data_IF_770666628752
#
_entry.id   IF_770666628752
#
_cell.length_a   1.000
_cell.length_b   1.000
_cell.length_c   1.000
_cell.angle_alpha   90.00
_cell.angle_beta   90.00
_cell.angle_gamma   90.00
#
_symmetry.space_group_name_H-M   'P 1'
#
loop_
_entity.id
_entity.type
_entity.pdbx_description
1 polymer ?
#
# COMPACT_ATOMS: atom_id res chain seq x y z
N UNK A 1 7.36 -8.96 9.90
CA UNK A 1 7.17 -9.15 8.60
C UNK A 1 7.22 -10.42 7.75
N UNK A 2 7.78 -11.51 8.35
CA UNK A 2 8.03 -12.47 7.19
C UNK A 2 6.89 -13.06 6.70
N UNK A 3 5.97 -12.84 7.32
CA UNK A 3 4.03 -13.39 7.17
C UNK A 3 3.69 -12.29 5.80
N UNK A 4 3.41 -10.87 6.36
CA UNK A 4 3.29 -9.99 5.14
C UNK A 4 4.37 -9.76 3.25
N UNK A 5 5.75 -10.43 3.64
CA UNK A 5 6.06 -11.15 2.25
C UNK A 5 5.67 -12.16 1.64
N UNK A 6 5.36 -13.09 2.49
CA UNK A 6 4.76 -14.42 1.95
C UNK A 6 3.52 -14.20 1.33
N UNK A 7 2.55 -13.41 2.36
CA UNK A 7 1.11 -13.16 1.32
C UNK A 7 1.49 -12.34 0.01
N UNK A 8 2.68 -11.34 -0.15
CA UNK A 8 2.56 -10.49 -0.81
C UNK A 8 3.39 -11.61 -2.01
N UNK A 9 4.05 -12.36 -1.70
CA UNK A 9 4.41 -13.20 -2.66
C UNK A 9 3.38 -14.28 -3.67
N UNK A 10 2.28 -14.46 -2.59
CA UNK A 10 1.26 -15.34 -2.95
C UNK A 10 0.48 -14.51 -3.59
N UNK A 11 0.20 -13.53 -3.87
CA UNK A 11 -0.87 -12.67 -4.45
C UNK A 11 -0.33 -12.30 -5.83
N UNK A 12 1.29 -12.33 -5.89
CA UNK A 12 1.70 -11.63 -7.45
C UNK A 12 1.47 -12.60 -8.44
N UNK A 13 1.58 -12.33 -9.85
CA UNK A 13 1.24 -12.66 -10.90
C UNK A 13 2.98 -13.00 -11.58
N UNK A 14 3.66 -11.76 -10.87
CA UNK A 14 5.17 -11.69 -11.59
C UNK A 14 5.82 -11.52 -10.79
N UNK A 15 7.17 -10.54 -11.00
CA UNK A 15 7.93 -9.69 -10.24
C UNK A 15 7.61 -8.73 -9.93
N UNK A 16 7.67 -8.14 -9.03
CA UNK A 16 7.56 -6.70 -8.14
C UNK A 16 8.27 -6.47 -7.29
N UNK A 17 8.13 -4.94 -7.04
CA UNK A 17 8.90 -3.97 -6.09
C UNK A 17 7.78 -3.47 -5.41
N UNK A 18 7.53 -3.86 -4.53
CA UNK A 18 6.63 -3.21 -3.19
C UNK A 18 6.99 -2.91 -2.43
N UNK A 19 7.10 -1.10 -1.38
CA UNK A 19 7.44 -1.05 -0.57
C UNK A 19 5.42 -1.27 -0.02
N UNK A 20 5.98 -2.03 1.72
CA UNK A 20 5.13 -1.79 2.88
C UNK A 20 5.04 -1.01 3.84
N UNK A 21 4.40 0.04 4.12
CA UNK A 21 4.31 0.77 4.79
C UNK A 21 3.04 0.41 6.06
N UNK A 22 3.76 0.84 7.33
CA UNK A 22 2.25 0.75 8.51
C UNK A 22 2.27 2.18 9.03
N UNK A 23 1.44 2.63 9.24
CA UNK A 23 1.06 4.09 9.79
C UNK A 23 -0.34 4.04 10.70
N UNK A 24 -0.34 5.19 11.29
CA UNK A 24 -1.28 5.21 12.55
C UNK A 24 -2.77 5.64 11.39
N UNK A 25 -3.86 6.20 12.06
CA UNK A 25 -5.05 6.87 11.68
C UNK A 25 -4.86 7.81 11.26
N UNK A 26 -4.08 8.65 11.88
CA UNK A 26 -3.86 10.76 11.37
C UNK A 26 -3.27 10.68 9.91
N UNK A 27 -1.87 9.60 9.97
CA UNK A 27 -1.76 9.63 8.83
C UNK A 27 -2.13 9.15 7.57
N UNK A 28 -3.18 7.89 7.74
CA UNK A 28 -3.79 7.36 6.67
C UNK A 28 -5.07 8.14 6.45
N UNK A 29 -5.51 8.66 7.31
CA UNK A 29 -6.64 9.77 6.73
C UNK A 29 -6.44 11.15 6.19
N UNK A 30 -4.80 11.74 6.21
CA UNK A 30 -4.31 12.67 5.41
C UNK A 30 -4.06 12.20 4.22
N UNK A 31 -3.65 11.19 4.21
CA UNK A 31 -3.14 9.93 3.12
C UNK A 31 -5.03 9.76 1.82
N UNK A 32 -5.42 9.29 2.41
CA UNK A 32 -7.16 9.23 2.08
C UNK A 32 -7.79 10.68 1.56
N UNK A 33 -7.50 11.62 2.29
CA UNK A 33 -7.85 12.70 1.70
C UNK A 33 -7.21 13.25 0.63
N UNK A 34 -5.76 13.37 0.72
CA UNK A 34 -5.20 13.98 -0.01
C UNK A 34 -4.99 13.49 -1.62
N UNK A 35 -5.15 11.94 -1.26
CA UNK A 35 -5.14 10.88 -2.95
C UNK A 35 -6.44 10.57 -3.36
N UNK A 36 -7.24 10.68 -2.84
CA UNK A 36 -8.75 10.19 -3.08
C UNK A 36 -9.76 11.08 -2.65
N UNK A 37 -9.50 12.07 -1.95
CA UNK A 37 -10.39 12.71 -1.64
C UNK A 37 -11.57 12.68 -0.44
N UNK A 38 -11.17 11.54 0.51
CA UNK A 38 -11.94 11.03 0.93
C UNK A 38 -11.30 11.45 2.58
N UNK A 39 -12.09 12.20 3.27
CA UNK A 39 -11.84 12.45 4.72
C UNK A 39 -11.78 11.29 5.67
N UNK A 40 -11.60 10.22 5.77
CA UNK A 40 -11.70 9.06 6.43
C UNK A 40 -10.66 8.29 6.78
N UNK A 41 -9.73 7.26 7.81
CA UNK A 41 -8.60 6.98 7.97
C UNK A 41 -9.26 4.97 7.00
N UNK A 42 -8.83 4.98 5.79
CA UNK A 42 -8.74 3.83 5.33
C UNK A 42 -8.07 2.77 5.79
N UNK A 43 -8.57 1.74 6.30
CA UNK A 43 -7.81 0.47 6.43
C UNK A 43 -6.22 -0.08 5.32
N UNK A 44 -6.88 0.09 4.13
CA UNK A 44 -5.37 0.13 3.31
C UNK A 44 -5.34 1.12 2.21
N UNK A 45 -4.42 1.62 1.60
CA UNK A 45 -4.30 2.32 0.59
C UNK A 45 -3.19 1.89 -0.43
N UNK A 46 -3.46 2.13 -1.94
CA UNK A 46 -2.66 1.37 -2.61
C UNK A 46 -1.98 2.75 -3.59
N UNK A 47 -0.77 2.88 -3.65
CA UNK A 47 -0.25 3.57 -5.15
C UNK A 47 0.51 2.85 -5.90
N UNK A 48 -0.29 3.06 -7.21
CA UNK A 48 0.67 2.02 -8.22
C UNK A 48 1.60 3.18 -8.52
N UNK A 49 2.72 2.90 -8.87
CA UNK A 49 3.70 4.00 -10.16
C UNK A 49 4.03 3.24 -11.37
N UNK A 50 3.40 4.18 -12.43
CA UNK A 50 3.59 3.24 -13.86
C UNK A 50 5.10 3.40 -13.98
N UNK A 51 5.59 2.19 -14.10
CA UNK A 51 7.17 2.35 -14.65
C UNK A 51 6.94 1.90 -16.12
N UNK A 52 7.76 2.51 -17.30
CA UNK A 52 8.32 1.48 -18.12
C UNK A 52 8.68 0.66 -18.85
N UNK A 53 8.36 -0.58 -17.66
CA UNK A 53 9.15 -2.01 -17.33
C UNK A 53 7.80 -2.55 -16.96
N UNK A 54 7.37 -3.96 -17.49
CA UNK A 54 6.18 -4.56 -16.86
C UNK A 54 6.16 -5.29 -15.83
N UNK A 55 7.04 -4.44 -14.69
CA UNK A 55 7.27 -4.74 -13.08
C UNK A 55 6.32 -4.13 -12.54
N UNK A 56 5.44 -4.90 -11.47
CA UNK A 56 4.38 -4.13 -10.74
C UNK A 56 5.49 -3.42 -9.42
N UNK A 57 5.17 -2.06 -9.72
CA UNK A 57 5.95 -0.70 -9.10
C UNK A 57 4.55 -0.05 -7.85
N UNK A 58 5.01 -0.37 -6.37
CA UNK A 58 4.36 0.66 -5.75
C UNK A 58 4.64 0.82 -4.41
N UNK A 59 3.18 1.46 -3.83
CA UNK A 59 3.15 1.52 -2.18
C UNK A 59 1.93 0.92 -1.91
N UNK A 60 2.27 0.20 -0.79
CA UNK A 60 1.01 -0.31 0.45
C UNK A 60 1.09 0.14 1.43
N UNK A 61 0.25 0.95 1.80
CA UNK A 61 0.02 1.40 3.12
C UNK A 61 -1.12 1.01 4.37
N UNK A 62 -0.62 0.42 5.34
CA UNK A 62 -1.82 -0.41 6.38
C UNK A 62 -2.00 0.33 7.10
N UNK A 63 -3.06 1.07 7.70
CA UNK A 63 -3.09 1.30 9.17
C UNK A 63 -3.04 0.31 10.30
N UNK A 64 -2.68 1.11 11.10
CA UNK A 64 -2.83 0.15 12.27
C UNK A 64 -2.77 0.92 14.18
N UNK A 65 -3.48 0.37 14.78
CA UNK A 65 -4.27 -0.83 15.48
C UNK A 65 -5.47 -0.54 14.76
N UNK A 66 -6.16 -1.34 13.83
CA UNK A 66 -7.76 -1.16 13.68
C UNK A 66 -8.73 -1.27 15.22
#
# INVERSE_FOLDING_TARGET
MAQVRRWARGALKGSAEITVRIVGTAEARILNRRYRDRDYAANVLSFPYTLPRGLVHGDIVLCAPV
#
